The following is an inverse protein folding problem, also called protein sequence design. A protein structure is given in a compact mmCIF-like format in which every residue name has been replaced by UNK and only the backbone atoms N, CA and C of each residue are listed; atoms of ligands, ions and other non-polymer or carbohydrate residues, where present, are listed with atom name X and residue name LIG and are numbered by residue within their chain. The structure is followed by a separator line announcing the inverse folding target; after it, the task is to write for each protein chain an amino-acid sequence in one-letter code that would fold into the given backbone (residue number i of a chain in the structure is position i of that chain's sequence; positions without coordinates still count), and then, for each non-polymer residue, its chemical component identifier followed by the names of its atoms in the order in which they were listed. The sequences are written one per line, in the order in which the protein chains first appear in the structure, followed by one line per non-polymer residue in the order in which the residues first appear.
data_IF_676932435040
#
_entry.id   IF_676932435040
#
_cell.length_a   1.000
_cell.length_b   1.000
_cell.length_c   1.000
_cell.angle_alpha   90.00
_cell.angle_beta   90.00
_cell.angle_gamma   90.00
#
_symmetry.space_group_name_H-M   'P 1'
#
loop_
_entity.id
_entity.type
_entity.pdbx_description
1 polymer ?
#
# COMPACT_ATOMS: atom_id res chain seq x y z
N UNK A 1 24.75 -4.53 -23.66
CA UNK A 1 23.76 -4.05 -22.74
C UNK A 1 25.44 -3.18 -21.69
N UNK A 2 24.34 -2.05 -21.67
CA UNK A 2 25.20 -1.12 -20.16
C UNK A 2 24.39 -0.78 -18.88
N UNK A 3 24.43 -1.35 -17.94
CA UNK A 3 23.74 -0.92 -17.28
C UNK A 3 24.26 0.09 -16.32
N UNK A 4 23.62 1.35 -15.56
CA UNK A 4 23.57 2.72 -15.60
C UNK A 4 22.56 2.50 -14.05
N UNK A 5 22.69 3.46 -13.38
CA UNK A 5 21.91 3.70 -12.01
C UNK A 5 21.78 5.40 -11.97
N UNK A 6 20.63 5.64 -11.13
CA UNK A 6 20.39 6.84 -11.16
C UNK A 6 19.43 6.29 -9.59
N UNK A 7 19.62 7.51 -8.21
CA UNK A 7 19.20 7.89 -7.40
C UNK A 7 17.75 8.51 -7.71
N UNK A 8 17.12 8.01 -6.79
CA UNK A 8 15.24 8.48 -6.87
C UNK A 8 15.51 9.97 -6.39
N UNK A 9 14.52 10.84 -7.10
CA UNK A 9 14.71 12.04 -6.55
C UNK A 9 12.96 12.05 -6.52
N UNK A 10 12.45 12.84 -4.92
CA UNK A 10 11.14 12.71 -4.83
C UNK A 10 10.25 13.25 -5.95
N UNK A 11 10.46 14.75 -6.48
CA UNK A 11 9.68 15.60 -6.95
C UNK A 11 9.89 15.38 -8.40
N UNK A 12 10.80 14.48 -9.13
CA UNK A 12 10.78 14.14 -10.73
C UNK A 12 10.89 13.23 -11.09
N UNK A 13 10.77 12.20 -10.01
CA UNK A 13 11.22 10.58 -10.59
C UNK A 13 9.44 9.58 -10.52
N UNK A 14 8.53 10.07 -9.41
CA UNK A 14 7.35 9.79 -8.80
C UNK A 14 6.68 8.95 -10.26
N UNK A 15 6.14 9.89 -11.52
CA UNK A 15 5.89 9.16 -12.69
C UNK A 15 6.45 8.02 -13.41
N UNK A 16 8.22 8.30 -13.11
CA UNK A 16 9.15 7.11 -13.54
C UNK A 16 8.35 5.65 -12.90
N UNK A 17 8.38 5.88 -11.50
CA UNK A 17 7.69 4.81 -10.80
C UNK A 17 6.72 4.12 -10.83
N UNK A 18 5.97 5.06 -11.49
CA UNK A 18 4.70 4.61 -11.26
C UNK A 18 4.80 3.87 -12.99
N UNK A 19 4.95 4.58 -13.62
CA UNK A 19 5.39 3.59 -14.91
C UNK A 19 5.69 2.27 -15.16
N UNK A 20 6.87 2.33 -14.63
CA UNK A 20 7.93 0.87 -14.78
C UNK A 20 7.00 -0.13 -13.16
N UNK A 21 6.32 0.65 -12.73
CA UNK A 21 5.45 -0.73 -11.38
C UNK A 21 4.06 -1.40 -12.08
N UNK A 22 3.83 -0.49 -12.50
CA UNK A 22 2.74 -0.79 -14.00
C UNK A 22 2.90 -1.14 -14.75
N UNK A 23 4.31 -1.24 -15.65
CA UNK A 23 4.61 -2.24 -16.97
C UNK A 23 5.16 -3.42 -16.41
N UNK A 24 5.87 -3.54 -15.10
CA UNK A 24 5.93 -4.37 -14.46
C UNK A 24 4.83 -5.37 -13.46
N UNK A 25 4.35 -4.66 -13.64
CA UNK A 25 3.19 -5.76 -12.85
C UNK A 25 2.25 -6.67 -13.35
N UNK A 26 2.19 -7.99 -12.06
CA UNK A 26 1.88 -9.23 -12.66
C UNK A 26 1.56 -10.09 -11.43
N UNK A 27 0.45 -9.95 -10.90
CA UNK A 27 0.03 -10.26 -9.88
C UNK A 27 -0.12 -11.72 -9.71
N UNK A 28 -0.17 -12.65 -10.52
CA UNK A 28 0.26 -14.24 -11.04
C UNK A 28 1.04 -14.85 -10.91
N UNK A 29 2.16 -13.91 -11.04
CA UNK A 29 3.73 -14.54 -11.20
C UNK A 29 4.81 -14.24 -9.44
N UNK A 30 3.41 -12.76 -8.61
CA UNK A 30 3.62 -12.71 -7.86
C UNK A 30 5.67 -11.84 -7.67
N UNK A 31 5.81 -10.78 -8.34
CA UNK A 31 7.32 -10.14 -8.84
C UNK A 31 7.27 -8.79 -8.28
N UNK A 32 6.49 -8.91 -7.11
CA UNK A 32 6.65 -7.45 -6.62
C UNK A 32 5.17 -6.79 -6.39
N UNK A 33 5.66 -5.51 -5.85
CA UNK A 33 4.32 -4.54 -5.39
C UNK A 33 3.98 -4.10 -6.73
N UNK A 34 2.63 -3.42 -6.18
CA UNK A 34 1.59 -2.56 -7.50
C UNK A 34 2.15 -1.12 -7.35
N UNK A 35 2.00 -0.13 -8.36
CA UNK A 35 2.34 1.29 -8.55
C UNK A 35 1.49 2.12 -7.41
N UNK A 36 0.01 1.84 -6.88
CA UNK A 36 -0.60 2.42 -5.89
C UNK A 36 0.39 2.14 -4.70
N UNK A 37 1.16 1.08 -4.22
CA UNK A 37 1.68 0.98 -3.17
C UNK A 37 2.74 2.26 -2.83
N UNK A 38 3.46 1.96 -3.66
CA UNK A 38 4.84 2.91 -3.46
C UNK A 38 4.19 4.13 -2.94
N UNK A 39 2.95 4.55 -4.08
CA UNK A 39 2.70 6.29 -3.99
C UNK A 39 2.08 6.61 -3.10
N UNK A 40 0.75 5.49 -2.23
CA UNK A 40 0.47 5.62 -1.33
C UNK A 40 1.64 6.00 -0.05
N UNK A 41 2.32 5.17 -0.03
CA UNK A 41 3.28 5.12 1.04
C UNK A 41 4.51 6.80 0.84
N UNK A 42 4.86 6.84 0.03
CA UNK A 42 5.98 8.16 -0.18
C UNK A 42 5.12 9.11 0.10
N UNK A 43 3.64 9.02 -0.19
CA UNK A 43 2.29 10.58 0.05
C UNK A 43 2.02 11.05 1.33
N UNK A 44 2.53 9.75 1.92
CA UNK A 44 1.64 9.68 3.37
C UNK A 44 2.57 10.25 4.62
N UNK A 45 1.72 10.69 5.37
CA UNK A 45 2.24 11.37 6.25
C UNK A 45 3.25 10.60 7.61
N UNK A 46 2.53 9.63 7.52
CA UNK A 46 3.24 8.19 8.88
C UNK A 46 4.60 7.84 7.71
N UNK A 47 5.02 8.13 6.56
CA UNK A 47 6.22 7.70 5.59
C UNK A 47 7.47 8.59 5.76
N UNK A 48 8.40 7.87 6.83
CA UNK A 48 9.58 8.61 7.01
C UNK A 48 10.65 8.97 5.39
N UNK A 49 10.59 10.00 4.78
CA UNK A 49 10.79 10.27 3.29
C UNK A 49 12.48 10.65 3.49
N UNK A 50 12.78 10.81 4.14
CA UNK A 50 14.13 11.23 4.89
C UNK A 50 15.44 10.97 4.42
N UNK A 51 15.16 9.07 3.99
CA UNK A 51 16.09 8.45 3.09
C UNK A 51 15.85 7.95 1.71
N UNK A 52 14.31 8.36 1.30
CA UNK A 52 13.91 8.18 -0.05
C UNK A 52 15.34 8.43 -1.29
N UNK A 53 16.27 9.25 -0.86
CA UNK A 53 17.40 9.27 -1.92
C UNK A 53 18.45 8.27 -2.10
N UNK A 54 18.14 7.30 -0.69
CA UNK A 54 18.87 6.14 -1.59
C UNK A 54 18.00 5.02 -2.28
N UNK A 55 16.71 5.20 -2.85
CA UNK A 55 16.30 4.36 -3.31
C UNK A 55 16.51 4.90 -4.42
N UNK A 56 16.58 3.34 -5.51
CA UNK A 56 17.66 3.62 -6.92
C UNK A 56 17.07 2.83 -7.83
N UNK A 57 17.55 3.36 -8.61
CA UNK A 57 17.33 3.03 -10.13
C UNK A 57 18.05 1.96 -10.82
N UNK A 58 17.68 0.63 -11.62
CA UNK A 58 19.08 0.42 -12.68
C UNK A 58 18.24 0.57 -14.39
N UNK A 59 19.32 0.95 -15.19
CA UNK A 59 18.85 1.03 -16.57
C UNK A 59 19.21 0.38 -17.00
N UNK A 60 18.52 -0.38 -18.75
CA UNK A 60 19.37 -0.45 -19.67
C UNK A 60 19.25 0.68 -20.70
N UNK A 61 20.23 1.31 -21.01
CA UNK A 61 19.81 2.68 -21.73
C UNK A 61 19.04 3.48 -21.48
N UNK A 62 18.03 3.71 -21.88
CA UNK A 62 16.50 4.67 -21.18
C UNK A 62 15.59 4.01 -20.43
N UNK A 63 15.80 3.00 -20.39
CA UNK A 63 14.46 1.99 -19.80
C UNK A 63 14.69 0.82 -18.14
N UNK A 64 14.14 1.88 -17.26
CA UNK A 64 14.54 0.94 -16.32
C UNK A 64 14.19 -0.35 -16.29
N UNK A 65 14.86 -1.40 -15.45
CA UNK A 65 14.89 -2.11 -15.31
C UNK A 65 14.96 -2.98 -13.90
N UNK A 66 15.01 -2.23 -13.23
CA UNK A 66 15.22 -2.43 -11.90
C UNK A 66 14.66 -1.25 -10.87
N UNK A 67 14.01 -1.52 -9.97
CA UNK A 67 14.07 -0.12 -8.73
C UNK A 67 14.09 -0.83 -7.23
N UNK A 68 14.57 -0.71 -6.40
CA UNK A 68 15.33 -0.59 -5.17
C UNK A 68 14.19 0.34 -4.48
N UNK A 69 13.65 0.34 -3.05
CA UNK A 69 13.33 0.93 -2.47
C UNK A 69 12.58 0.35 -1.16
N UNK A 70 12.68 1.69 0.00
CA UNK A 70 11.98 1.19 1.28
C UNK A 70 10.43 1.37 1.28
N UNK A 71 10.00 0.66 2.44
CA UNK A 71 8.68 1.71 2.99
C UNK A 71 9.13 2.01 4.18
N UNK A 72 8.43 2.09 4.70
CA UNK A 72 8.42 2.32 6.82
C UNK A 72 8.11 1.08 7.48
N UNK A 73 9.13 0.87 8.38
CA UNK A 73 10.19 1.58 8.38
C UNK A 73 11.14 1.89 7.77
N UNK A 74 12.08 2.32 7.43
CA UNK A 74 13.39 2.56 6.68
C UNK A 74 13.86 0.85 6.13
N UNK A 75 13.95 0.42 7.57
CA UNK A 75 14.74 -1.25 7.03
C UNK A 75 13.56 -2.01 6.11
N UNK A 76 12.55 -1.87 6.20
CA UNK A 76 11.93 -2.90 5.07
C UNK A 76 11.90 -2.45 3.65
N UNK A 77 12.67 -3.17 3.12
CA UNK A 77 13.07 -3.47 1.43
C UNK A 77 12.68 -4.21 0.33
N UNK A 78 12.28 -3.25 -0.77
CA UNK A 78 11.32 -3.88 -1.63
C UNK A 78 12.22 -3.69 -2.63
N UNK A 79 12.08 -5.34 -3.84
CA UNK A 79 13.06 -5.29 -5.54
C UNK A 79 11.54 -4.91 -6.28
N UNK A 80 11.48 -4.89 -7.32
CA UNK A 80 10.71 -4.62 -8.07
C UNK A 80 11.94 -4.46 -9.63
N UNK A 81 11.82 -6.00 -10.55
CA UNK A 81 12.95 -6.28 -11.31
C UNK A 81 12.09 -6.93 -12.33
N UNK A 82 11.93 -5.94 -13.77
CA UNK A 82 11.78 -6.23 -14.85
C UNK A 82 12.35 -8.02 -15.12
N UNK A 83 11.91 -8.47 -15.67
CA UNK A 83 11.65 -10.14 -16.66
C UNK A 83 12.66 -10.16 -17.44
N UNK A 84 13.55 -11.05 -17.49
CA UNK A 84 14.90 -10.75 -18.15
C UNK A 84 15.95 -9.87 -17.44
N UNK A 85 15.94 -9.30 -16.32
CA UNK A 85 16.89 -9.18 -15.79
C UNK A 85 17.29 -9.23 -14.30
N UNK A 86 17.11 -10.51 -14.43
CA UNK A 86 17.08 -11.18 -12.90
C UNK A 86 18.39 -11.24 -12.51
N UNK A 87 19.78 -11.40 -13.20
CA UNK A 87 20.91 -11.34 -12.93
C UNK A 87 21.49 -10.50 -12.53
N UNK A 88 20.62 -9.14 -12.56
CA UNK A 88 20.71 -8.02 -11.63
C UNK A 88 20.95 -8.24 -9.95
N UNK A 89 20.08 -9.71 -9.48
CA UNK A 89 19.76 -9.99 -8.19
C UNK A 89 21.01 -9.28 -6.98
N UNK A 90 22.57 -10.04 -7.42
CA UNK A 90 23.62 -10.16 -6.35
C UNK A 90 23.78 -8.60 -6.68
N UNK A 91 23.71 -7.52 -7.18
CA UNK A 91 24.38 -6.23 -7.57
C UNK A 91 22.92 -5.57 -6.03
N UNK A 92 21.84 -5.76 -6.85
CA UNK A 92 20.62 -5.12 -5.95
C UNK A 92 20.85 -5.28 -4.28
N UNK A 93 21.15 -6.72 -3.81
CA UNK A 93 21.41 -6.86 -2.38
C UNK A 93 22.76 -6.50 -2.16
N UNK A 94 23.38 -6.40 -2.50
CA UNK A 94 24.48 -5.81 -2.42
C UNK A 94 24.77 -4.31 -2.07
N UNK A 95 23.93 -3.39 -3.11
CA UNK A 95 23.18 -2.22 -2.93
C UNK A 95 22.81 -1.72 -1.19
N UNK A 96 21.85 -2.73 -1.25
CA UNK A 96 20.90 -2.33 -0.23
C UNK A 96 21.36 -2.80 0.98
N UNK A 97 22.38 -3.94 1.05
CA UNK A 97 23.33 -3.80 2.01
C UNK A 97 24.08 -2.56 2.29
N UNK A 98 25.26 -2.58 1.58
CA UNK A 98 25.91 -1.49 1.62
C UNK A 98 25.35 0.33 1.77
N UNK A 99 24.01 0.20 1.46
CA UNK A 99 24.05 1.82 1.53
C UNK A 99 22.40 2.02 2.39
N UNK A 100 21.65 1.31 2.55
CA UNK A 100 20.52 1.58 3.56
C UNK A 100 20.70 1.77 5.06
N UNK A 101 19.77 2.76 5.88
CA UNK A 101 20.56 2.60 7.13
C UNK A 101 19.85 1.24 7.77
N UNK A 102 20.89 0.82 8.82
CA UNK A 102 20.76 -0.20 9.81
C UNK A 102 19.94 0.49 10.93
N UNK A 103 20.19 1.76 11.98
CA UNK A 103 19.87 2.14 12.89
C UNK A 103 19.90 1.16 13.86
N UNK A 104 21.06 0.56 14.15
CA UNK A 104 21.26 -0.69 15.13
C UNK A 104 20.07 -1.61 15.22
N UNK A 105 19.14 -1.44 14.35
CA UNK A 105 18.23 -2.54 13.99
C UNK A 105 18.96 -3.45 12.97
N UNK A 106 17.82 -4.88 12.66
CA UNK A 106 17.84 -5.48 11.23
C UNK A 106 17.66 -5.05 9.94
N UNK A 107 18.10 -5.12 9.19
CA UNK A 107 17.99 -4.84 7.89
C UNK A 107 16.97 -6.18 7.11
N UNK A 108 15.66 -5.87 6.49
CA UNK A 108 14.65 -7.06 6.18
C UNK A 108 14.53 -6.65 4.72
N UNK A 109 14.31 -7.68 4.10
CA UNK A 109 13.82 -7.43 2.79
C UNK A 109 12.67 -8.55 3.00
N UNK A 110 11.78 -7.57 1.99
CA UNK A 110 10.06 -8.15 1.69
C UNK A 110 10.18 -8.59 0.17
N UNK A 111 9.92 -9.98 0.62
CA UNK A 111 10.65 -10.91 -0.80
C UNK A 111 9.23 -11.80 -1.42
N UNK A 112 8.71 -11.62 -2.56
CA UNK A 112 7.63 -12.43 -3.10
C UNK A 112 8.14 -13.67 -3.60
N UNK A 113 7.07 -14.75 -4.07
CA UNK A 113 7.26 -15.68 -4.48
C UNK A 113 7.70 -15.50 -5.83
N UNK A 114 7.88 -14.51 -6.71
CA UNK A 114 8.36 -14.92 -8.28
C UNK A 114 9.38 -14.13 -7.91
N UNK A 115 10.49 -13.83 -6.89
CA UNK A 115 11.59 -12.82 -6.38
C UNK A 115 12.73 -13.70 -6.37
N UNK A 116 12.64 -15.92 -6.57
CA UNK A 116 13.27 -16.32 -6.18
C UNK A 116 15.17 -16.16 -6.52
N UNK A 117 14.75 -15.21 -7.56
CA UNK A 117 16.62 -15.36 -7.68
C UNK A 117 17.19 -13.82 -7.11
N UNK A 118 16.23 -12.96 -6.07
CA UNK A 118 16.48 -12.49 -4.97
C UNK A 118 16.60 -13.10 -3.72
N UNK A 119 15.58 -14.07 -3.49
CA UNK A 119 15.89 -15.06 -2.56
C UNK A 119 17.16 -16.13 -2.35
N UNK A 120 17.64 -15.93 -3.92
CA UNK A 120 18.88 -16.91 -3.68
C UNK A 120 20.13 -15.68 -3.67
N UNK A 121 20.38 -14.59 -4.09
CA UNK A 121 20.81 -13.50 -3.60
C UNK A 121 21.05 -12.78 -2.18
N UNK A 122 19.87 -12.69 -1.51
CA UNK A 122 20.10 -12.46 -0.17
C UNK A 122 20.69 -13.98 1.09
N UNK A 123 19.85 -14.94 0.45
CA UNK A 123 20.56 -15.94 1.56
C UNK A 123 21.81 -16.35 0.97
N UNK A 124 22.84 -16.18 -0.01
CA UNK A 124 24.55 -16.23 -0.12
C UNK A 124 25.45 -15.11 1.13
N UNK A 125 24.27 -13.74 0.82
CA UNK A 125 24.74 -12.94 2.54
C UNK A 125 24.00 -13.80 3.65
N UNK A 126 23.78 -14.68 3.93
CA UNK A 126 23.38 -15.02 5.21
C UNK A 126 21.95 -14.49 5.89
N UNK A 127 21.63 -13.54 4.60
CA UNK A 127 19.42 -13.77 5.14
C UNK A 127 19.08 -15.07 5.00
N UNK A 128 17.80 -15.03 5.96
CA UNK A 128 16.99 -15.80 6.08
C UNK A 128 15.85 -15.86 6.35
N UNK A 129 14.75 -16.74 5.56
CA UNK A 129 13.03 -16.08 5.54
C UNK A 129 13.23 -16.64 7.88
N UNK A 130 12.17 -14.95 7.89
CA UNK A 130 11.58 -15.43 9.46
C UNK A 130 10.46 -14.85 9.41
N UNK A 131 9.82 -15.13 8.36
CA UNK A 131 8.43 -14.48 8.68
C UNK A 131 7.61 -14.55 7.17
N UNK A 132 6.15 -14.86 7.03
CA UNK A 132 5.58 -14.49 5.91
C UNK A 132 4.44 -14.42 6.03
N UNK A 133 3.25 -13.79 5.21
CA UNK A 133 1.91 -13.73 5.08
C UNK A 133 1.15 -13.26 3.51
N UNK A 134 -0.04 -13.84 3.47
CA UNK A 134 -0.51 -13.52 2.13
C UNK A 134 -1.20 -12.15 2.48
N UNK A 135 -1.47 -11.27 1.05
CA UNK A 135 -2.34 -10.65 0.75
C UNK A 135 -3.63 -11.25 -0.77
N UNK A 136 -4.74 -10.63 -0.14
CA UNK A 136 -5.65 -11.52 -1.34
C UNK A 136 -6.10 -10.49 -2.24
N UNK A 137 -6.45 -11.24 -3.18
CA UNK A 137 -6.73 -11.11 -4.24
C UNK A 137 -8.77 -11.34 -4.80
N UNK A 138 -9.64 -10.22 -4.89
CA UNK A 138 -11.04 -11.15 -5.36
C UNK A 138 -10.75 -10.96 -6.68
N UNK A 139 -10.72 -11.73 -7.44
CA UNK A 139 -11.09 -12.62 -8.75
C UNK A 139 -12.71 -11.86 -9.03
N UNK A 140 -12.82 -10.91 -10.27
CA UNK A 140 -13.92 -10.44 -10.83
C UNK A 140 -14.69 -11.37 -11.42
N UNK A 141 -14.39 -12.49 -11.99
CA UNK A 141 -14.91 -13.98 -12.20
C UNK A 141 -16.06 -14.16 -11.36
N UNK A 142 -15.44 -13.83 -9.90
CA UNK A 142 -16.80 -14.17 -8.59
C UNK A 142 -17.14 -13.11 -8.40
N UNK A 143 -18.39 -13.16 -8.01
CA UNK A 143 -19.28 -12.00 -7.50
C UNK A 143 -19.26 -11.54 -5.99
N UNK A 144 -19.89 -10.58 -5.94
CA UNK A 144 -19.53 -9.64 -4.23
C UNK A 144 -20.56 -8.98 -4.35
N UNK A 145 -21.63 -9.16 -3.55
CA UNK A 145 -22.72 -8.64 -4.03
C UNK A 145 -23.71 -8.86 -1.84
N UNK A 146 -23.05 -7.71 -1.58
CA UNK A 146 -23.67 -7.17 0.31
C UNK A 146 -24.33 -6.31 -0.06
N UNK A 147 -25.60 -5.92 0.68
CA UNK A 147 -26.23 -4.86 0.96
C UNK A 147 -25.78 -3.96 1.92
N UNK A 148 -25.97 -2.88 1.83
CA UNK A 148 -25.42 -1.49 2.95
C UNK A 148 -26.50 -2.11 4.12
N UNK A 149 -26.41 -2.42 5.18
CA UNK A 149 -27.81 -2.68 6.53
C UNK A 149 -28.68 -1.33 7.15
N UNK A 150 -29.71 -1.41 7.02
CA UNK A 150 -30.52 -0.39 7.29
C UNK A 150 -30.10 0.21 8.35
N UNK A 151 -30.19 2.14 8.21
CA UNK A 151 -29.74 2.99 9.05
C UNK A 151 -28.22 3.40 8.89
N UNK A 152 -27.84 2.58 7.68
CA UNK A 152 -26.62 3.15 6.96
C UNK A 152 -27.00 3.99 5.91
N UNK A 153 -25.83 5.23 5.16
CA UNK A 153 -25.99 5.42 3.98
C UNK A 153 -24.35 5.45 3.65
N UNK A 154 -24.38 5.67 2.06
CA UNK A 154 -22.90 6.37 1.18
C UNK A 154 -23.02 7.83 1.51
N UNK A 155 -21.61 8.21 1.75
CA UNK A 155 -21.48 9.60 1.31
C UNK A 155 -20.99 9.46 0.28
N UNK A 156 -21.56 11.01 -0.66
CA UNK A 156 -21.22 11.10 -1.64
C UNK A 156 -19.56 11.83 -2.00
N UNK A 157 -18.62 11.38 -2.68
CA UNK A 157 -17.21 11.86 -2.40
C UNK A 157 -17.15 12.98 -2.17
N UNK A 158 -18.03 13.60 -2.78
CA UNK A 158 -18.01 15.31 -2.86
C UNK A 158 -18.08 16.25 -1.50
N UNK A 159 -19.09 15.61 -0.84
CA UNK A 159 -19.76 15.69 0.33
C UNK A 159 -19.28 15.53 1.40
N UNK A 160 -17.52 14.72 1.44
CA UNK A 160 -16.65 14.09 2.77
C UNK A 160 -16.61 15.37 3.07
N UNK A 161 -16.20 15.16 4.52
CA UNK A 161 -15.65 15.79 5.59
C UNK A 161 -14.48 15.47 6.29
N UNK A 162 -13.79 15.93 5.89
CA UNK A 162 -12.48 15.35 5.87
C UNK A 162 -12.10 15.45 7.50
N UNK A 163 -12.03 16.23 8.66
CA UNK A 163 -12.27 16.08 10.12
C UNK A 163 -13.12 14.34 10.49
N UNK A 164 -14.38 14.82 10.06
CA UNK A 164 -15.00 13.37 10.34
C UNK A 164 -14.40 12.22 9.72
N UNK A 165 -14.02 11.78 8.65
CA UNK A 165 -12.96 10.96 8.42
C UNK A 165 -11.49 10.66 8.78
N UNK A 166 -10.81 11.95 9.18
CA UNK A 166 -9.61 11.48 10.15
C UNK A 166 -9.86 10.94 11.42
N UNK A 167 -10.96 11.53 12.23
CA UNK A 167 -11.86 10.70 13.28
C UNK A 167 -12.41 9.48 12.99
N UNK A 168 -12.75 9.06 11.59
CA UNK A 168 -13.29 7.45 11.67
C UNK A 168 -11.73 6.54 11.45
N UNK A 169 -10.78 7.27 10.34
CA UNK A 169 -9.38 6.89 10.72
C UNK A 169 -8.61 6.38 12.09
N UNK A 170 -8.24 7.31 12.86
CA UNK A 170 -7.95 7.48 13.76
C UNK A 170 -8.94 6.11 14.94
N UNK A 171 -10.02 6.26 14.61
CA UNK A 171 -10.48 4.96 16.08
C UNK A 171 -10.84 3.61 15.26
N UNK A 172 -11.04 3.83 13.68
CA UNK A 172 -11.05 2.77 12.47
C UNK A 172 -10.07 1.83 12.64
N UNK A 173 -8.40 2.54 12.70
CA UNK A 173 -7.34 1.91 13.11
C UNK A 173 -6.63 1.66 14.28
N UNK A 174 -7.12 1.60 15.46
CA UNK A 174 -7.08 1.41 16.78
C UNK A 174 -6.08 2.64 17.33
N UNK A 175 -6.40 3.50 16.76
CA UNK A 175 -5.70 4.66 17.79
C UNK A 175 -6.05 5.47 18.74
N UNK A 176 -7.44 5.12 19.01
CA UNK A 176 -8.61 5.22 20.12
C UNK A 176 -7.79 4.80 21.79
N UNK A 177 -6.94 4.09 21.83
CA UNK A 177 -5.96 3.73 22.80
C UNK A 177 -4.99 5.06 23.06
N UNK A 178 -4.78 5.32 22.43
CA UNK A 178 -3.85 6.79 22.78
C UNK A 178 -4.90 8.00 23.35
N UNK A 179 -5.87 7.76 22.89
CA UNK A 179 -6.91 9.01 23.27
C UNK A 179 -7.79 9.48 22.47
N UNK A 180 -8.76 10.52 23.31
CA UNK A 180 -9.73 10.95 21.87
C UNK A 180 -8.69 11.94 21.04
N UNK A 181 -9.63 11.55 19.67
CA UNK A 181 -9.76 12.67 18.79
C UNK A 181 -10.07 13.91 19.13
N UNK A 182 -9.02 14.49 19.40
CA UNK A 182 -8.88 16.08 19.64
C UNK A 182 -7.88 16.82 19.49
N UNK A 183 -7.54 18.13 19.43
CA UNK A 183 -6.27 18.90 19.02
C UNK A 183 -5.77 18.89 17.63
N UNK A 184 -6.84 18.08 17.36
CA UNK A 184 -6.54 17.92 15.76
C UNK A 184 -6.09 18.59 14.63
N UNK A 185 -6.53 20.02 15.46
CA UNK A 185 -6.04 21.19 14.18
C UNK A 185 -4.86 21.90 14.96
N UNK A 186 -4.22 21.51 15.99
CA UNK A 186 -3.01 22.00 16.39
C UNK A 186 -1.48 21.43 15.49
N UNK A 187 -0.82 22.69 15.60
CA UNK A 187 0.67 22.15 15.23
C UNK A 187 1.54 20.95 16.44
N UNK A 188 2.03 19.80 15.72
CA UNK A 188 2.40 18.69 16.18
C UNK A 188 4.11 17.99 15.34
N UNK A 189 4.64 18.24 16.40
CA UNK A 189 5.98 17.66 16.22
C UNK A 189 6.65 16.60 16.57
N UNK A 190 5.45 15.91 17.43
CA UNK A 190 6.23 14.52 18.05
C UNK A 190 6.32 13.96 17.22
N UNK A 191 7.32 12.50 17.42
CA UNK A 191 7.34 11.19 17.38
C UNK A 191 6.15 10.38 16.96
N UNK A 192 5.03 10.73 17.85
CA UNK A 192 3.90 9.75 17.84
C UNK A 192 2.72 10.24 17.28
N UNK A 193 2.21 9.14 16.73
CA UNK A 193 1.09 9.61 15.95
C UNK A 193 -0.32 9.64 16.51
N UNK A 194 -0.52 11.02 16.69
CA UNK A 194 -1.17 11.86 17.36
C UNK A 194 -2.92 11.87 16.44
N UNK A 195 -3.92 12.39 16.56
CA UNK A 195 -4.89 13.09 15.93
C UNK A 195 -4.40 14.24 14.58
N UNK A 196 -3.78 15.50 15.35
CA UNK A 196 -3.25 15.97 14.49
C UNK A 196 -2.43 15.59 13.06
N UNK A 197 -1.60 14.51 13.18
CA UNK A 197 -0.94 13.72 12.40
C UNK A 197 -1.69 12.78 11.64
N UNK A 198 -3.03 12.31 11.88
CA UNK A 198 -4.29 12.13 11.45
C UNK A 198 -5.13 12.87 10.55
N UNK A 199 -5.13 13.55 11.28
CA UNK A 199 -5.79 14.70 10.16
C UNK A 199 -5.14 15.06 9.07
N UNK A 200 -3.83 15.61 9.05
CA UNK A 200 -2.71 15.96 8.37
C UNK A 200 -2.61 14.88 6.96
N UNK A 201 -2.86 13.53 7.08
CA UNK A 201 -2.65 12.42 6.57
C UNK A 201 -3.91 12.43 5.65
N UNK A 202 -5.41 12.70 6.29
CA UNK A 202 -6.69 12.95 5.77
C UNK A 202 -6.36 13.68 4.49
N UNK A 203 -5.91 14.88 4.89
CA UNK A 203 -5.95 16.35 4.72
C UNK A 203 -5.18 16.00 2.81
N UNK A 204 -4.11 15.33 3.20
CA UNK A 204 -3.24 15.08 2.15
C UNK A 204 -3.74 14.44 0.78
N UNK A 205 -4.46 12.89 1.22
CA UNK A 205 -5.33 11.87 0.73
C UNK A 205 -6.65 12.50 -0.35
N UNK A 206 -7.06 13.37 0.71
CA UNK A 206 -8.55 14.55 -0.26
C UNK A 206 -8.68 15.58 -0.91
N UNK A 207 -7.39 16.50 -0.28
CA UNK A 207 -7.58 17.66 -0.74
C UNK A 207 -6.41 18.48 -1.77
N UNK A 208 -5.20 17.29 -1.49
CA UNK A 208 -3.94 17.34 -2.23
C UNK A 208 -3.53 15.78 -2.79
N UNK A 209 -4.52 15.31 -3.47
CA UNK A 209 -3.82 13.98 -4.12
C UNK A 209 -2.73 13.86 -4.50
N UNK A 210 -1.89 12.42 -4.16
CA UNK A 210 -1.25 12.20 -5.59
C UNK A 210 -1.31 12.15 -6.67
N UNK A 211 -0.35 12.09 -7.62
CA UNK A 211 -0.65 12.17 -9.10
C UNK A 211 -1.66 11.21 -9.58
N UNK A 212 -1.88 9.78 -9.19
CA UNK A 212 -2.32 8.73 -9.60
C UNK A 212 -3.51 8.23 -8.57
N UNK A 213 -3.27 9.03 -7.61
CA UNK A 213 -4.59 8.91 -6.76
C UNK A 213 -5.75 9.00 -7.15
N UNK A 214 -7.11 8.50 -6.76
CA UNK A 214 -8.31 8.12 -7.41
C UNK A 214 -9.62 8.14 -6.59
N UNK A 215 -9.33 9.66 -6.36
CA UNK A 215 -10.69 10.05 -4.11
C UNK A 215 -11.65 10.10 -5.08
N UNK A 216 -12.17 10.45 -6.16
CA UNK A 216 -13.86 9.98 -6.76
C UNK A 216 -14.41 8.62 -6.32
N UNK A 217 -13.42 7.67 -6.41
CA UNK A 217 -13.94 6.21 -6.26
C UNK A 217 -13.72 6.03 -4.46
N UNK A 218 -13.52 6.65 -3.42
CA UNK A 218 -13.42 6.63 -2.08
C UNK A 218 -14.52 6.26 -1.85
N UNK A 219 -14.92 5.54 -0.41
CA UNK A 219 -16.33 5.38 -0.41
C UNK A 219 -16.18 5.16 1.57
N UNK A 220 -17.11 6.03 1.54
CA UNK A 220 -17.51 6.42 3.01
C UNK A 220 -18.92 6.36 3.44
N UNK A 221 -18.81 5.55 4.85
CA UNK A 221 -20.58 5.11 4.89
C UNK A 221 -20.80 5.73 6.73
N UNK A 222 -21.75 6.65 6.36
CA UNK A 222 -22.13 7.63 7.67
C UNK A 222 -23.64 6.89 7.97
N UNK A 223 -23.66 6.74 9.41
CA UNK A 223 -25.07 6.05 9.97
C UNK A 223 -26.31 7.60 10.25
N UNK A 224 -27.25 6.90 10.88
CA UNK A 224 -27.99 7.72 10.89
C UNK A 224 -27.76 8.99 12.24
N UNK A 225 -27.10 9.28 12.75
CA UNK A 225 -26.57 10.57 12.92
C UNK A 225 -25.53 11.37 12.35
N UNK A 226 -25.14 11.11 10.92
CA UNK A 226 -24.28 11.61 10.45
C UNK A 226 -22.82 11.47 10.68
N UNK A 227 -22.48 10.54 11.82
CA UNK A 227 -21.14 10.08 11.50
C UNK A 227 -20.44 9.27 10.95
N UNK A 228 -19.50 9.36 10.23
CA UNK A 228 -18.74 8.38 9.53
C UNK A 228 -17.75 7.52 10.25
N UNK A 229 -18.32 5.76 9.87
CA UNK A 229 -18.10 4.62 10.37
C UNK A 229 -17.61 3.65 9.62
N UNK A 230 -17.28 3.92 8.29
CA UNK A 230 -16.24 2.79 7.42
C UNK A 230 -15.57 3.76 6.53
N UNK A 231 -14.59 3.51 6.15
CA UNK A 231 -14.16 4.50 5.07
C UNK A 231 -13.25 3.42 4.06
N UNK A 232 -13.02 3.36 2.74
CA UNK A 232 -12.52 2.79 2.33
C UNK A 232 -11.82 3.20 0.79
N UNK A 233 -10.53 3.25 1.02
CA UNK A 233 -10.03 3.85 -0.43
C UNK A 233 -10.12 2.90 -1.62
N UNK A 234 -9.75 3.59 -2.86
CA UNK A 234 -9.59 2.61 -4.00
C UNK A 234 -8.81 3.52 -4.65
N UNK A 235 -7.51 2.67 -5.81
CA UNK A 235 -6.82 3.38 -6.86
C UNK A 235 -7.72 2.62 -8.04
N UNK A 236 -7.43 3.17 -9.20
CA UNK A 236 -7.83 2.87 -10.44
C UNK A 236 -6.71 2.66 -11.55
N UNK A 237 -6.31 1.60 -11.66
CA UNK A 237 -5.12 1.69 -12.64
C UNK A 237 -5.55 0.35 -13.69
N UNK A 238 -6.21 1.50 -14.26
CA UNK A 238 -6.55 0.93 -16.21
C UNK A 238 -5.75 -0.21 -16.90
N UNK A 239 -4.33 0.46 -16.88
CA UNK A 239 -3.40 -0.12 -17.31
C UNK A 239 -3.47 -1.73 -17.11
N UNK A 240 -3.29 -2.21 -15.63
CA UNK A 240 -3.33 -3.51 -14.96
C UNK A 240 -4.79 -4.05 -14.81
N UNK A 241 -5.95 -3.07 -15.39
CA UNK A 241 -7.43 -3.42 -14.70
C UNK A 241 -7.34 -3.97 -13.48
N UNK A 242 -6.58 -2.80 -12.48
CA UNK A 242 -6.40 -3.21 -11.18
C UNK A 242 -7.42 -2.38 -10.33
N UNK A 243 -8.45 -3.02 -9.61
CA UNK A 243 -8.50 -2.07 -8.17
C UNK A 243 -8.09 -2.36 -7.33
N UNK A 244 -7.52 -1.01 -7.33
CA UNK A 244 -6.13 -0.98 -5.96
C UNK A 244 -6.81 -0.88 -4.86
N UNK A 245 -7.53 -1.37 -3.51
CA UNK A 245 -8.17 -1.19 -2.29
C UNK A 245 -7.40 -0.79 -1.49
N UNK A 246 -7.31 0.41 -0.53
CA UNK A 246 -6.43 0.65 0.22
C UNK A 246 -6.51 2.11 0.64
N UNK A 247 -6.79 2.55 2.11
CA UNK A 247 -6.93 1.76 3.33
C UNK A 247 -9.02 0.99 3.13
N UNK A 248 -8.60 0.34 4.35
CA UNK A 248 -9.73 0.06 4.91
C UNK A 248 -10.03 -0.42 5.96
N UNK A 249 -10.94 0.85 6.81
CA UNK A 249 -11.42 0.52 8.03
C UNK A 249 -12.70 0.85 8.63
N UNK A 250 -13.17 0.32 10.22
CA UNK A 250 -14.34 0.37 10.38
C UNK A 250 -14.61 0.98 11.63
N UNK A 251 -15.13 1.76 12.14
CA UNK A 251 -15.06 2.44 13.57
C UNK A 251 -15.01 1.40 14.59
N UNK A 252 -14.87 1.28 15.97
CA UNK A 252 -14.98 0.03 16.63
C UNK A 252 -16.52 -0.28 16.78
N UNK A 253 -17.27 0.62 17.22
CA UNK A 253 -18.60 0.32 17.58
C UNK A 253 -19.62 -0.13 16.51
N UNK A 254 -18.99 -0.24 15.27
CA UNK A 254 -19.68 -0.06 14.12
C UNK A 254 -19.10 -1.58 13.62
N UNK A 255 -18.12 -2.64 13.74
CA UNK A 255 -18.05 -3.63 13.60
C UNK A 255 -18.92 -4.60 13.39
N UNK A 256 -18.61 -5.67 12.67
CA UNK A 256 -19.55 -6.84 12.51
C UNK A 256 -20.50 -6.48 12.15
N UNK A 257 -21.22 -5.38 11.78
CA UNK A 257 -22.63 -5.07 10.77
C UNK A 257 -22.72 -5.35 9.15
N UNK A 258 -21.16 -5.74 8.72
CA UNK A 258 -21.30 -5.91 7.42
C UNK A 258 -20.92 -4.96 6.23
N UNK A 259 -20.52 -3.31 7.23
CA UNK A 259 -20.11 -2.19 6.48
C UNK A 259 -19.31 -2.12 5.73
N UNK A 260 -18.06 -2.85 5.82
CA UNK A 260 -16.78 -3.51 5.48
C UNK A 260 -16.93 -4.11 4.02
N UNK A 261 -18.00 -4.98 3.83
CA UNK A 261 -18.32 -6.25 3.02
C UNK A 261 -19.48 -5.21 1.84
N UNK A 262 -20.24 -4.32 2.44
CA UNK A 262 -20.80 -3.30 1.94
C UNK A 262 -20.21 -1.92 0.71
N UNK A 263 -19.03 -1.58 1.16
CA UNK A 263 -18.35 -1.26 0.79
C UNK A 263 -17.45 -1.55 -0.27
N UNK A 264 -16.74 -2.26 0.20
CA UNK A 264 -16.00 -3.86 -0.93
C UNK A 264 -17.20 -4.11 -2.18
N UNK A 265 -18.28 -4.36 -2.13
CA UNK A 265 -19.37 -4.87 -2.76
C UNK A 265 -19.33 -3.30 -3.73
N UNK A 266 -19.56 -2.22 -3.30
CA UNK A 266 -19.64 -0.85 -3.98
C UNK A 266 -18.43 -0.61 -5.31
N UNK A 267 -17.15 -1.11 -4.54
CA UNK A 267 -16.36 -1.44 -5.16
C UNK A 267 -16.07 -2.27 -6.14
N UNK A 268 -16.50 -3.38 -5.91
CA UNK A 268 -16.79 -4.04 -7.15
C UNK A 268 -17.60 -3.79 -8.03
N UNK A 269 -18.92 -3.41 -7.96
CA UNK A 269 -19.63 -2.68 -8.85
C UNK A 269 -18.96 -1.67 -9.85
N UNK A 270 -18.33 -0.72 -9.07
CA UNK A 270 -17.91 0.61 -9.50
C UNK A 270 -16.50 -0.06 -10.49
N UNK A 271 -15.93 -0.54 -10.34
CA UNK A 271 -14.96 -1.07 -10.86
C UNK A 271 -14.31 -2.02 -11.94
N UNK A 272 -15.56 -3.06 -11.59
CA UNK A 272 -16.00 -4.26 -12.73
C UNK A 272 -16.93 -3.37 -14.00
N UNK A 273 -17.37 -2.33 -13.78
CA UNK A 273 -17.95 -1.35 -14.88
C UNK A 273 -17.07 -0.04 -15.32
N UNK A 274 -15.33 -0.22 -14.79
CA UNK A 274 -14.59 0.41 -15.32
C UNK A 274 -13.48 -0.47 -16.65
N UNK A 275 -14.11 -2.07 -16.55
CA UNK A 275 -13.43 -3.21 -17.03
C UNK A 275 -11.80 -3.38 -15.83
N UNK A 276 -12.16 -3.33 -14.73
CA UNK A 276 -11.34 -3.96 -13.73
C UNK A 276 -11.79 -5.47 -13.50
N UNK A 277 -10.30 -6.24 -13.45
CA UNK A 277 -10.68 -7.75 -13.67
C UNK A 277 -10.55 -8.34 -12.21
N UNK A 278 -9.81 -7.74 -11.31
CA UNK A 278 -9.58 -8.17 -10.12
C UNK A 278 -8.94 -7.07 -9.10
N UNK A 279 -9.05 -7.41 -7.73
CA UNK A 279 -9.23 -6.08 -6.48
C UNK A 279 -8.37 -6.58 -5.35
N UNK A 280 -7.41 -5.36 -5.15
CA UNK A 280 -6.65 -6.28 -3.79
C UNK A 280 -7.45 -6.22 -2.46
N UNK A 281 -6.74 -6.76 -1.51
CA UNK A 281 -7.55 -6.55 -0.09
C UNK A 281 -6.24 -7.77 0.90
N UNK A 282 -7.22 -7.48 2.06
CA UNK A 282 -5.87 -8.12 3.08
C UNK A 282 -5.61 -10.02 3.15
N UNK A 283 -4.93 -10.72 3.92
CA UNK A 283 -5.16 -12.35 3.81
C UNK A 283 -5.63 -12.45 5.06
N UNK A 284 -6.60 -11.39 5.74
CA UNK A 284 -7.56 -12.07 7.14
C UNK A 284 -8.73 -12.86 6.55
N UNK A 285 -9.10 -13.63 7.66
CA UNK A 285 -10.22 -14.90 7.70
C UNK A 285 -11.33 -13.33 6.79
N UNK A 286 -11.50 -12.63 7.31
CA UNK A 286 -12.49 -11.59 7.05
C UNK A 286 -12.73 -11.20 5.21
N UNK A 287 -11.29 -11.04 4.76
CA UNK A 287 -11.16 -10.92 3.27
C UNK A 287 -11.79 -12.55 2.43
N UNK A 288 -11.16 -13.70 2.98
CA UNK A 288 -11.47 -15.20 3.04
C UNK A 288 -12.83 -15.65 2.82
N UNK A 289 -13.64 -14.89 3.40
CA UNK A 289 -14.74 -14.79 3.90
C UNK A 289 -15.88 -14.45 2.67
N UNK A 290 -14.99 -13.17 2.14
CA UNK A 290 -15.40 -13.03 0.99
C UNK A 290 -15.44 -13.02 -0.44
N UNK A 291 -14.61 -14.59 -0.72
CA UNK A 291 -14.23 -15.03 -1.53
C UNK A 291 -12.76 -14.54 -1.97
N UNK A 292 -11.77 -13.49 -1.19
CA UNK A 292 -10.56 -13.46 -1.53
C UNK A 292 -9.49 -14.73 -1.83
N UNK A 293 -9.15 -14.70 -2.97
CA UNK A 293 -7.96 -15.93 -2.70
C UNK A 293 -6.57 -15.63 -2.43
N UNK A 294 -5.88 -16.40 -2.11
CA UNK A 294 -4.31 -16.01 -2.33
C UNK A 294 -3.74 -15.22 -3.61
N UNK A 295 -3.41 -13.77 -3.13
CA UNK A 295 -2.94 -13.14 -4.37
C UNK A 295 -1.55 -13.05 -4.44
N UNK A 296 -1.02 -12.30 -3.05
CA UNK A 296 0.64 -12.40 -2.63
C UNK A 296 0.86 -13.12 -1.57
N UNK A 297 1.83 -13.53 -2.03
CA UNK A 297 2.85 -14.40 -0.74
C UNK A 297 3.98 -13.40 -0.48
N UNK A 298 4.14 -12.97 0.43
CA UNK A 298 5.32 -12.00 1.08
C UNK A 298 6.14 -12.85 2.06
N UNK A 299 7.52 -12.23 2.56
CA UNK A 299 8.68 -13.20 3.18
C UNK A 299 9.19 -11.82 3.57
N UNK A 300 9.53 -12.18 4.88
CA UNK A 300 10.32 -11.18 5.15
C UNK A 300 11.95 -11.51 5.38
N UNK A 301 13.00 -11.74 4.82
CA UNK A 301 14.03 -12.30 5.05
C UNK A 301 15.21 -11.36 6.60
N UNK A 302 15.82 -11.55 7.28
CA UNK A 302 16.66 -11.03 8.09
C UNK A 302 17.89 -11.66 7.98
N UNK A 303 19.00 -10.87 7.81
CA UNK A 303 20.26 -11.37 8.48
C UNK A 303 20.34 -11.28 10.17
N UNK A 304 20.82 -12.91 10.89
CA UNK A 304 20.85 -12.75 12.28
C UNK A 304 22.23 -12.06 12.40
N UNK A 305 21.73 -10.08 12.87
CA UNK A 305 22.81 -9.71 13.85
C UNK A 305 23.71 -10.25 14.29
N UNK A 306 25.02 -9.96 14.00
CA UNK A 306 26.20 -10.09 14.81
C UNK A 306 26.61 -9.20 16.36
#
# INVERSE_FOLDING_TARGET
MKITTKRFQLLSDINLVWDFLVETYDWKNDCGRAAPFFEYAITSSWMDTSYSFLDRFWFDGDKVVAFVYYENPVTDIYFNVRKGYEFLADELVDYEISNMPHFGGEQQFVLFDGQQFIKDAAAKRGFKQVYEWNEGIFDFKNELNYELPQGYHFVDPKDMDIVKCSKLCWYGFGHGDKGEFKDWDKYDDSMDWTPAKSHKDGWGSFLSPSPHETPEYYIVIADKNEEYVCFSGMWWVPQNHLAYMEPLCTHPDHRKKGLASAALSLHYKRMKALGATHMTGGGDPFYQKLGYEKGYHCTIWRKDGN
#
